data_IF_212561215352
#
_entry.id   IF_212561215352
#
_cell.length_a   1.000
_cell.length_b   1.000
_cell.length_c   1.000
_cell.angle_alpha   90.00
_cell.angle_beta   90.00
_cell.angle_gamma   90.00
#
_symmetry.space_group_name_H-M   'P 1'
#
loop_
_entity.id
_entity.type
_entity.pdbx_description
1 polymer ?
#
# COMPACT_ATOMS: atom_id res chain seq x y z
N UNK A 1 28.53 -0.72 16.65
CA UNK A 1 27.21 0.06 16.13
C UNK A 1 26.77 -0.79 14.85
N UNK A 2 27.01 -0.64 13.77
CA UNK A 2 27.17 -0.79 12.68
C UNK A 2 26.01 -2.48 12.05
N UNK A 3 27.12 -3.62 13.06
CA UNK A 3 26.77 -4.62 12.94
C UNK A 3 25.62 -5.15 13.17
N UNK A 4 24.87 -4.71 13.99
CA UNK A 4 23.90 -5.05 14.55
C UNK A 4 22.74 -4.53 14.00
N UNK A 5 22.42 -3.36 13.41
CA UNK A 5 21.77 -2.62 12.54
C UNK A 5 21.34 -4.01 11.22
N UNK A 6 22.39 -4.25 10.80
CA UNK A 6 22.34 -5.29 9.47
C UNK A 6 21.54 -6.29 9.96
N UNK A 7 21.71 -7.01 10.81
CA UNK A 7 21.39 -8.12 11.09
C UNK A 7 19.47 -8.02 11.46
N UNK A 8 19.19 -6.93 12.08
CA UNK A 8 18.16 -6.45 12.31
C UNK A 8 16.91 -6.18 10.76
N UNK A 9 17.76 -5.53 10.32
CA UNK A 9 17.14 -4.93 8.96
C UNK A 9 16.96 -6.34 8.10
N UNK A 10 17.98 -7.28 7.77
CA UNK A 10 17.76 -8.77 7.50
C UNK A 10 16.23 -9.54 8.15
N UNK A 11 16.11 -9.58 9.18
CA UNK A 11 15.51 -10.13 10.02
C UNK A 11 13.65 -9.65 9.21
N UNK A 12 13.73 -8.25 9.46
CA UNK A 12 12.99 -7.45 8.72
C UNK A 12 12.58 -8.05 7.69
N UNK A 13 13.39 -8.02 6.50
CA UNK A 13 13.56 -8.44 4.91
C UNK A 13 13.24 -9.62 5.14
N UNK A 14 13.73 -10.63 5.22
CA UNK A 14 13.01 -12.10 5.30
C UNK A 14 11.55 -12.89 6.14
N UNK A 15 10.85 -11.74 7.14
CA UNK A 15 10.15 -11.54 7.40
C UNK A 15 8.86 -11.20 6.44
N UNK A 16 9.19 -10.07 5.88
CA UNK A 16 8.41 -9.24 4.95
C UNK A 16 8.60 -10.42 3.66
N UNK A 17 9.01 -10.78 3.17
CA UNK A 17 9.04 -12.03 2.54
C UNK A 17 8.72 -13.37 2.41
N UNK A 18 8.34 -13.57 3.30
CA UNK A 18 7.91 -14.98 4.24
C UNK A 18 6.26 -14.46 4.03
N UNK A 19 6.04 -13.53 4.57
CA UNK A 19 4.60 -12.95 4.30
C UNK A 19 4.29 -12.64 3.43
N UNK A 20 4.93 -11.98 2.50
CA UNK A 20 4.62 -11.34 1.27
C UNK A 20 4.26 -12.95 0.51
N UNK A 21 5.05 -13.51 1.17
CA UNK A 21 4.79 -15.20 -0.49
C UNK A 21 3.68 -16.21 0.09
N UNK A 22 3.03 -15.61 2.00
CA UNK A 22 1.68 -16.53 2.26
C UNK A 22 0.58 -15.83 1.86
N UNK A 23 0.55 -14.61 2.16
CA UNK A 23 -0.29 -13.86 1.65
C UNK A 23 -0.61 -13.49 0.08
N UNK A 24 0.57 -13.62 -0.76
CA UNK A 24 0.31 -13.57 -1.98
C UNK A 24 0.21 -14.97 -2.93
N UNK A 25 0.21 -16.19 -2.17
CA UNK A 25 -0.24 -17.27 -3.34
C UNK A 25 -1.41 -17.33 -3.14
N UNK A 26 -2.55 -17.11 -2.65
CA UNK A 26 -3.71 -16.94 -2.88
C UNK A 26 -4.57 -15.60 -4.58
N UNK A 27 -3.39 -14.69 -4.30
CA UNK A 27 -3.98 -13.56 -5.10
C UNK A 27 -3.49 -14.28 -6.83
N UNK A 28 -2.65 -15.43 -6.33
CA UNK A 28 -2.29 -16.02 -8.19
C UNK A 28 -3.49 -16.62 -8.79
N UNK A 29 -3.74 -17.54 -7.95
CA UNK A 29 -5.03 -18.34 -8.01
C UNK A 29 -6.62 -17.42 -8.11
N UNK A 30 -7.19 -16.77 -7.61
CA UNK A 30 -8.51 -15.95 -7.81
C UNK A 30 -7.97 -14.19 -8.53
N UNK A 31 -9.42 -14.14 -9.33
CA UNK A 31 -9.60 -13.23 -9.76
C UNK A 31 -9.56 -11.81 -8.62
N UNK A 32 -7.94 -10.91 -9.14
CA UNK A 32 -7.64 -10.27 -8.54
C UNK A 32 -9.03 -8.75 -8.54
N UNK A 33 -9.55 -8.76 -7.25
CA UNK A 33 -10.32 -7.66 -6.80
C UNK A 33 -9.65 -6.61 -6.13
N UNK A 34 -9.12 -5.39 -6.54
CA UNK A 34 -8.21 -4.79 -5.98
C UNK A 34 -8.91 -3.72 -4.49
N UNK A 35 -10.41 -4.01 -4.61
CA UNK A 35 -10.86 -3.42 -3.81
C UNK A 35 -11.75 -4.31 -2.68
N UNK A 36 -12.66 -4.64 -1.77
CA UNK A 36 -13.50 -4.81 -1.13
C UNK A 36 -14.85 -4.08 -0.47
N UNK A 37 -14.36 -2.72 -0.67
CA UNK A 37 -15.02 -1.75 -0.28
C UNK A 37 -14.92 -0.79 -0.76
N UNK A 38 -15.94 0.25 -0.55
CA UNK A 38 -16.53 1.39 -0.96
C UNK A 38 -14.75 2.59 -0.98
N UNK A 39 -14.32 2.19 0.14
CA UNK A 39 -13.16 3.37 0.58
C UNK A 39 -11.75 2.50 -0.13
N UNK A 40 -11.77 1.05 -0.38
CA UNK A 40 -10.45 0.54 -0.69
C UNK A 40 -10.37 1.16 -2.51
N UNK A 41 -11.67 1.01 -3.13
CA UNK A 41 -12.16 1.65 -4.47
C UNK A 41 -11.42 2.82 -4.92
N UNK A 42 -11.77 3.98 -3.55
CA UNK A 42 -11.60 4.90 -3.93
C UNK A 42 -10.00 5.27 -4.08
N UNK A 43 -9.28 4.86 -2.70
CA UNK A 43 -7.75 4.78 -2.53
C UNK A 43 -7.09 3.86 -3.77
N UNK A 44 -7.59 3.17 -4.58
CA UNK A 44 -6.93 2.28 -5.33
C UNK A 44 -7.55 3.33 -6.84
N UNK A 45 -8.17 3.52 -7.04
CA UNK A 45 -8.43 4.61 -8.59
C UNK A 45 -7.57 6.07 -8.50
N UNK A 46 -7.51 6.24 -7.33
CA UNK A 46 -6.21 7.41 -7.27
C UNK A 46 -5.17 7.16 -7.18
N UNK A 47 -4.62 5.73 -6.58
CA UNK A 47 -3.09 4.88 -7.03
C UNK A 47 -3.06 4.92 -8.51
N UNK A 48 -4.11 4.21 -9.68
CA UNK A 48 -3.87 4.02 -10.71
C UNK A 48 -4.29 5.02 -11.62
N UNK A 49 -5.27 6.01 -11.24
CA UNK A 49 -5.06 7.08 -12.58
C UNK A 49 -3.57 7.98 -12.35
N UNK A 50 -2.75 8.30 -11.05
CA UNK A 50 -1.76 8.37 -10.64
C UNK A 50 -0.07 7.60 -11.21
N UNK A 51 -0.79 6.42 -10.86
CA UNK A 51 0.58 5.35 -11.53
C UNK A 51 0.64 4.85 -12.34
N UNK A 52 -0.54 5.20 -13.69
CA UNK A 52 -0.89 4.63 -15.05
C UNK A 52 -0.59 6.12 -16.27
N UNK A 53 -1.99 6.85 -15.77
CA UNK A 53 -2.39 7.86 -16.59
C UNK A 53 -1.31 9.25 -16.63
N UNK A 54 -0.89 9.40 -15.34
CA UNK A 54 -0.03 10.42 -14.89
C UNK A 54 -0.66 12.06 -14.68
N UNK A 55 -2.41 11.56 -14.66
CA UNK A 55 -3.25 12.46 -14.38
C UNK A 55 -3.96 12.55 -12.96
N UNK A 56 -5.26 13.39 -13.07
CA UNK A 56 -6.32 13.11 -12.18
C UNK A 56 -7.85 13.30 -12.54
N UNK A 57 -7.86 12.63 -14.03
CA UNK A 57 -8.92 12.89 -14.95
C UNK A 57 -9.51 10.87 -14.85
N UNK A 58 -10.58 10.76 -14.10
CA UNK A 58 -10.76 9.39 -12.97
C UNK A 58 -12.12 9.25 -14.63
N UNK A 59 -12.01 9.55 -15.51
CA UNK A 59 -13.38 9.43 -16.72
C UNK A 59 -13.40 8.03 -17.15
N UNK A 60 -11.78 7.72 -17.22
CA UNK A 60 -11.70 6.05 -17.92
C UNK A 60 -11.60 5.24 -16.76
N UNK A 61 -11.85 5.26 -15.83
CA UNK A 61 -11.73 4.53 -14.25
C UNK A 61 -13.55 4.42 -14.11
N UNK A 62 -13.71 5.43 -13.93
CA UNK A 62 -15.29 5.85 -12.91
C UNK A 62 -16.35 5.87 -14.28
N UNK A 63 -16.57 5.43 -14.62
CA UNK A 63 -17.97 5.11 -15.18
C UNK A 63 -19.18 5.82 -15.25
N UNK A 64 -20.58 6.68 -15.25
CA UNK A 64 -21.72 7.28 -14.84
C UNK A 64 -22.44 6.19 -14.18
N UNK A 65 -22.50 4.66 -14.54
CA UNK A 65 -23.01 3.52 -13.64
C UNK A 65 -21.74 3.30 -12.35
N UNK A 66 -21.18 3.68 -11.97
CA UNK A 66 -19.76 3.44 -10.91
C UNK A 66 -20.70 3.82 -9.62
N UNK A 67 -20.58 3.13 -8.73
CA UNK A 67 -21.26 3.82 -7.48
C UNK A 67 -20.57 3.98 -6.17
N UNK A 68 -19.07 3.99 -6.94
CA UNK A 68 -17.63 4.33 -6.24
C UNK A 68 -17.40 6.24 -6.46
N UNK A 69 -18.07 6.66 -6.76
CA UNK A 69 -17.52 8.36 -7.04
C UNK A 69 -18.52 8.84 -6.68
N UNK A 70 -18.83 10.23 -6.79
CA UNK A 70 -19.33 11.24 -6.37
C UNK A 70 -18.81 12.56 -7.85
N UNK A 71 -19.87 12.84 -8.50
CA UNK A 71 -19.91 14.21 -9.40
C UNK A 71 -19.31 15.54 -8.83
N UNK A 72 -18.22 15.80 -9.00
CA UNK A 72 -17.74 17.04 -9.05
C UNK A 72 -18.71 17.90 -9.15
N UNK A 73 -19.68 18.58 -8.48
CA UNK A 73 -20.42 20.11 -9.29
C UNK A 73 -19.50 21.12 -9.66
N UNK A 74 -18.54 21.47 -9.66
CA UNK A 74 -17.61 22.47 -10.36
C UNK A 74 -16.85 22.03 -11.75
N UNK A 75 -17.05 20.96 -11.93
CA UNK A 75 -16.01 20.52 -13.24
C UNK A 75 -16.85 19.17 -13.72
N UNK A 76 -17.61 18.91 -12.93
CA UNK A 76 -18.89 17.66 -13.73
C UNK A 76 -18.45 16.17 -14.48
N UNK A 77 -17.41 15.96 -13.56
CA UNK A 77 -16.55 15.24 -13.54
C UNK A 77 -16.18 13.86 -12.76
N UNK A 78 -16.48 13.07 -12.57
CA UNK A 78 -16.51 11.79 -11.63
C UNK A 78 -15.04 11.84 -10.81
N UNK A 79 -15.48 12.30 -9.13
CA UNK A 79 -14.05 11.69 -8.52
C UNK A 79 -14.20 10.96 -7.14
N UNK A 80 -13.24 9.84 -6.88
CA UNK A 80 -13.10 9.22 -5.29
C UNK A 80 -13.72 10.11 -4.51
N UNK A 81 -14.24 9.07 -3.70
CA UNK A 81 -14.89 10.10 -2.34
C UNK A 81 -13.81 10.55 -1.42
N UNK A 82 -12.80 9.32 -1.40
CA UNK A 82 -11.71 9.28 -0.18
C UNK A 82 -10.62 10.35 -0.42
N UNK A 83 -9.91 10.88 0.38
CA UNK A 83 -8.66 11.40 0.27
C UNK A 83 -7.64 10.96 -0.44
N UNK A 84 -6.65 11.61 -1.23
CA UNK A 84 -5.91 11.08 -2.37
C UNK A 84 -4.60 10.59 -1.67
N UNK A 85 -4.38 10.42 -0.59
CA UNK A 85 -2.94 10.37 0.05
C UNK A 85 -2.49 9.36 0.23
N UNK A 86 -3.07 8.25 0.33
CA UNK A 86 -3.06 6.41 0.52
C UNK A 86 -2.75 6.41 -1.18
N UNK A 87 -3.65 7.36 -2.22
CA UNK A 87 -2.92 6.95 -3.40
C UNK A 87 -1.88 7.14 -4.05
N UNK A 88 -1.30 8.69 -3.08
CA UNK A 88 -0.21 9.24 -3.77
C UNK A 88 1.27 7.99 -4.00
N UNK A 89 0.87 7.69 -2.37
CA UNK A 89 1.81 7.00 -1.41
C UNK A 89 2.26 5.24 -2.33
N UNK A 90 0.97 4.71 -2.97
CA UNK A 90 0.95 3.51 -3.64
C UNK A 90 0.77 3.79 -5.51
N UNK A 91 1.17 4.89 -6.11
CA UNK A 91 1.01 5.05 -7.71
C UNK A 91 2.31 4.86 -7.96
N UNK A 92 3.62 5.04 -6.86
CA UNK A 92 5.05 4.74 -7.27
C UNK A 92 4.87 2.86 -7.75
N UNK A 93 4.01 2.07 -6.75
CA UNK A 93 3.96 0.73 -6.95
C UNK A 93 3.31 0.52 -8.35
N UNK A 94 1.97 0.75 -8.18
CA UNK A 94 1.00 0.76 -9.36
C UNK A 94 2.28 0.52 -10.79
N UNK A 95 3.02 1.97 -10.89
CA UNK A 95 3.47 2.24 -11.83
C UNK A 95 4.69 1.21 -12.41
N UNK A 96 5.47 0.60 -11.19
CA UNK A 96 6.00 -0.06 -11.79
C UNK A 96 5.32 -1.59 -11.70
N UNK A 97 4.66 -2.25 -11.30
CA UNK A 97 3.89 -3.39 -11.71
C UNK A 97 3.16 -2.91 -13.18
N UNK A 98 2.69 -2.03 -13.50
CA UNK A 98 2.32 -2.01 -14.61
C UNK A 98 3.75 -1.93 -15.98
N UNK A 99 4.57 -1.13 -15.91
CA UNK A 99 5.95 -1.72 -16.43
C UNK A 99 5.99 -3.27 -17.07
N UNK A 100 5.99 -4.19 -15.41
CA UNK A 100 6.60 -5.23 -15.26
C UNK A 100 5.58 -5.94 -15.86
N UNK A 101 4.06 -5.59 -15.82
CA UNK A 101 3.16 -6.22 -17.06
C UNK A 101 3.19 -6.27 -18.12
N UNK A 102 3.44 -5.31 -18.47
CA UNK A 102 4.15 -4.65 -20.36
C UNK A 102 5.12 -5.15 -20.39
N UNK A 103 6.25 -5.54 -20.25
CA UNK A 103 7.29 -6.48 -20.51
C UNK A 103 7.42 -7.74 -20.58
N UNK A 104 6.83 -8.24 -19.67
CA UNK A 104 6.99 -9.90 -19.45
C UNK A 104 5.23 -10.54 -19.51
N UNK A 105 4.07 -9.99 -19.40
CA UNK A 105 2.98 -10.78 -19.75
C UNK A 105 1.90 -9.85 -20.73
N UNK A 106 1.84 -10.84 -22.29
CA UNK A 106 1.15 -10.35 -22.79
C UNK A 106 -0.82 -9.57 -22.53
N UNK A 107 -0.54 -10.31 -20.91
CA UNK A 107 -2.43 -10.48 -20.70
C UNK A 107 -2.43 -9.32 -19.78
N UNK A 108 -3.56 -8.84 -20.17
CA UNK A 108 -3.93 -7.26 -19.48
C UNK A 108 -4.99 -7.95 -18.21
N UNK A 109 -4.58 -8.85 -17.70
CA UNK A 109 -5.60 -9.41 -16.44
C UNK A 109 -4.91 -8.66 -15.12
N UNK A 110 -4.57 -7.29 -15.08
CA UNK A 110 -4.04 -6.47 -14.46
C UNK A 110 -3.14 -7.12 -12.51
N UNK A 111 -3.04 -8.55 -12.79
CA UNK A 111 -2.33 -9.16 -11.83
C UNK A 111 -1.13 -8.77 -10.97
N UNK A 112 -0.40 -8.50 -11.97
CA UNK A 112 0.55 -7.80 -11.68
C UNK A 112 0.82 -6.54 -10.83
N UNK A 113 0.07 -5.65 -11.34
CA UNK A 113 -0.27 -4.34 -10.83
C UNK A 113 -1.19 -3.65 -9.08
N UNK A 114 -1.85 -5.53 -9.55
CA UNK A 114 -2.76 -5.92 -7.99
C UNK A 114 -1.52 -6.20 -7.15
N UNK A 115 -0.74 -6.89 -7.55
CA UNK A 115 0.64 -7.59 -6.40
C UNK A 115 1.24 -6.05 -6.07
N UNK A 116 1.95 -5.34 -6.98
CA UNK A 116 2.68 -4.39 -6.72
C UNK A 116 1.60 -3.08 -6.06
N UNK A 117 0.56 -3.05 -6.16
CA UNK A 117 -0.39 -2.34 -4.92
C UNK A 117 -0.44 -2.58 -3.68
N UNK A 118 -0.58 -4.52 -3.75
CA UNK A 118 -0.63 -4.77 -2.42
C UNK A 118 0.65 -4.49 -1.87
N UNK A 119 2.16 -4.60 -2.17
CA UNK A 119 2.97 -4.70 -2.04
C UNK A 119 3.69 -2.89 -1.50
N UNK A 120 2.45 -2.01 -1.79
CA UNK A 120 2.66 -0.87 -1.29
C UNK A 120 2.68 -0.68 -0.03
N UNK A 121 1.90 -1.46 0.67
CA UNK A 121 0.64 -1.52 2.05
C UNK A 121 1.98 -2.03 3.15
N UNK A 122 2.06 -3.25 2.50
CA UNK A 122 3.91 -4.34 3.12
C UNK A 122 4.75 -3.32 3.46
N UNK A 123 5.18 -2.94 2.57
CA UNK A 123 6.35 -1.79 2.16
C UNK A 123 6.57 -0.49 3.35
N UNK A 124 5.33 -0.09 3.25
CA UNK A 124 4.94 1.02 4.31
C UNK A 124 4.74 0.65 5.63
N UNK A 125 3.99 -0.39 6.19
CA UNK A 125 4.18 -1.51 7.34
C UNK A 125 5.67 -1.20 7.83
N UNK A 126 6.30 -1.94 7.30
CA UNK A 126 7.55 -2.13 7.52
C UNK A 126 8.81 -1.12 7.59
N UNK A 127 8.54 0.18 6.80
CA UNK A 127 9.41 1.20 6.82
C UNK A 127 8.55 2.29 8.10
N UNK A 128 7.51 2.23 8.29
CA UNK A 128 6.83 2.99 9.88
C UNK A 128 7.25 2.11 11.04
N UNK A 129 7.62 0.45 11.10
CA UNK A 129 8.59 0.47 12.12
C UNK A 129 10.17 1.08 12.66
N UNK A 130 10.72 0.78 11.32
CA UNK A 130 11.98 1.28 11.47
C UNK A 130 11.85 2.79 12.10
N UNK A 131 10.82 3.63 11.19
CA UNK A 131 11.01 5.35 11.96
C UNK A 131 10.29 5.48 12.67
N UNK A 132 9.51 4.34 13.38
CA UNK A 132 9.11 4.77 14.59
C UNK A 132 10.25 4.53 15.66
N UNK A 133 11.24 3.81 15.53
CA UNK A 133 12.24 3.11 16.46
C UNK A 133 12.88 4.10 16.27
N UNK A 134 13.41 5.27 15.29
CA UNK A 134 14.10 6.30 15.10
C UNK A 134 13.59 7.15 15.87
N UNK A 135 12.57 7.68 15.80
CA UNK A 135 11.43 8.70 16.29
C UNK A 135 11.80 8.46 17.85
N UNK A 136 11.35 7.41 18.09
CA UNK A 136 12.08 6.64 19.77
C UNK A 136 12.78 7.19 20.54
N UNK A 137 13.91 7.08 19.82
CA UNK A 137 15.41 7.11 19.87
C UNK A 137 15.77 8.80 19.95
N UNK A 138 15.27 9.33 18.92
CA UNK A 138 15.50 11.05 18.92
C UNK A 138 14.88 11.37 20.23
N UNK A 139 13.65 11.24 20.32
CA UNK A 139 12.92 11.69 21.92
C UNK A 139 13.23 11.29 22.76
N UNK A 140 14.96 10.31 22.86
CA UNK A 140 15.47 10.26 24.19
C UNK A 140 14.85 8.46 24.79
N UNK A 141 13.61 7.82 24.12
CA UNK A 141 13.84 6.58 24.45
C UNK A 141 14.32 5.55 24.71
N UNK A 142 15.58 6.11 25.12
CA UNK A 142 16.66 4.73 24.95
C UNK A 142 17.11 3.31 25.10
N UNK A 143 15.99 3.31 25.75
CA UNK A 143 15.48 1.70 26.27
C UNK A 143 14.55 0.79 25.55
N UNK A 144 13.96 1.66 24.31
CA UNK A 144 12.87 0.83 23.69
C UNK A 144 14.07 0.36 22.64
N UNK A 145 13.20 -1.49 22.58
CA UNK A 145 14.24 -2.16 21.49
C UNK A 145 13.41 -2.08 19.82
N UNK A 146 14.58 -2.48 18.91
CA UNK A 146 13.49 -2.47 17.87
C UNK A 146 12.67 -3.42 17.93
N UNK A 147 12.56 -4.64 18.78
CA UNK A 147 11.63 -5.49 18.92
C UNK A 147 10.15 -5.01 19.98
N UNK A 148 10.28 -4.21 20.44
CA UNK A 148 9.42 -3.69 21.20
C UNK A 148 8.74 -3.15 20.19
N UNK A 149 9.27 -2.28 19.11
CA UNK A 149 8.33 -1.57 18.37
C UNK A 149 7.82 -2.55 17.31
N UNK A 150 8.45 -3.78 17.19
CA UNK A 150 8.04 -4.49 16.12
C UNK A 150 6.71 -5.39 16.54
N UNK A 151 6.75 -5.68 18.02
CA UNK A 151 5.76 -6.29 18.89
C UNK A 151 4.44 -4.73 19.06
N UNK A 152 4.64 -3.99 18.93
CA UNK A 152 3.71 -3.17 19.01
C UNK A 152 3.18 -2.97 17.53
N UNK A 153 3.49 -3.28 16.67
CA UNK A 153 3.17 -3.29 15.28
C UNK A 153 2.22 -4.05 14.65
N UNK A 154 2.51 -5.26 15.11
CA UNK A 154 2.32 -6.77 15.26
C UNK A 154 1.12 -7.00 15.99
N UNK A 155 0.72 -6.37 17.35
CA UNK A 155 -0.30 -6.65 18.57
C UNK A 155 -1.75 -5.32 17.82
N UNK A 156 -1.16 -4.76 17.06
CA UNK A 156 -2.02 -3.32 16.65
C UNK A 156 -2.76 -3.53 16.00
N UNK A 157 -3.03 -5.11 15.28
CA UNK A 157 -3.90 -5.19 14.20
C UNK A 157 -3.26 -4.23 12.43
N UNK A 158 -2.47 -3.71 12.78
CA UNK A 158 -2.14 -3.31 11.31
C UNK A 158 -1.55 -4.21 10.58
N UNK A 159 -1.01 -5.14 10.91
CA UNK A 159 -0.67 -6.33 9.85
C UNK A 159 -1.67 -6.91 9.21
N UNK A 160 -3.06 -6.98 9.84
CA UNK A 160 -4.61 -7.24 9.01
C UNK A 160 -4.63 -6.21 7.65
N UNK A 161 -4.08 -4.86 8.20
CA UNK A 161 -4.54 -4.02 6.89
C UNK A 161 -3.75 -4.11 6.04
N UNK A 162 -2.21 -4.69 6.45
CA UNK A 162 -0.68 -4.56 5.53
C UNK A 162 -1.22 -5.44 4.75
N UNK A 163 -1.63 -6.63 5.12
CA UNK A 163 -1.20 -8.15 4.26
C UNK A 163 -2.45 -8.20 3.76
N UNK A 164 -3.64 -8.27 4.22
CA UNK A 164 -5.60 -8.48 4.38
C UNK A 164 -6.17 -7.38 3.24
N UNK A 165 -6.22 -6.29 4.27
CA UNK A 165 -7.17 -5.27 3.81
C UNK A 165 -5.83 -4.07 3.04
N UNK A 166 -4.81 -4.64 2.62
CA UNK A 166 -3.82 -3.25 1.74
C UNK A 166 -4.80 -1.97 0.89
N UNK A 167 -5.58 -2.14 0.74
CA UNK A 167 -6.42 -1.29 0.20
C UNK A 167 -6.72 0.46 1.17
N UNK A 168 -6.67 -0.18 1.99
CA UNK A 168 -7.48 0.82 3.55
C UNK A 168 -6.23 1.92 3.68
N UNK A 169 -6.12 2.88 4.08
CA UNK A 169 -5.29 4.54 4.54
C UNK A 169 -4.54 3.74 5.70
N UNK A 170 -4.96 2.96 6.83
CA UNK A 170 -4.31 2.60 7.81
C UNK A 170 -3.19 3.03 8.15
N UNK A 171 -1.69 1.78 6.88
CA UNK A 171 -1.19 1.33 7.21
C UNK A 171 0.13 2.88 6.62
N UNK A 172 -0.73 3.52 5.68
CA UNK A 172 -0.02 5.33 5.37
C UNK A 172 0.02 6.09 5.99
N UNK A 173 -1.65 6.00 7.10
CA UNK A 173 -1.44 6.90 8.31
C UNK A 173 -0.17 6.72 9.15
N UNK A 174 0.06 5.96 9.78
CA UNK A 174 0.97 5.48 10.74
C UNK A 174 2.72 5.76 10.13
N UNK A 175 2.60 5.51 8.53
CA UNK A 175 3.63 6.14 7.80
C UNK A 175 3.95 7.29 7.82
N UNK A 176 2.56 8.14 7.38
CA UNK A 176 2.45 9.46 8.10
C UNK A 176 3.25 10.40 9.19
N UNK A 177 2.97 9.54 10.41
CA UNK A 177 2.90 10.06 11.90
C UNK A 177 4.41 9.48 12.38
N UNK A 178 5.04 8.78 11.37
CA UNK A 178 6.19 8.02 12.31
C UNK A 178 7.65 8.83 11.85
#
# INVERSE_FOLDING_TARGET
MKVKNKKILAVYLVVFIFFMLITKIDFRTVEPQPYHSHDDASYYFHAYTLGIDFDLDYSNQLSENNRFYTTNNLISKPVPTHPIGSGVLSAPFIFFGNIIENLFFNDSNLRVIYFFYSMSAIFYFFISGYLLNKTFKNLGYKSISELNILYLLVGSGLPYFAFERFGTTHVYEVFGIS
#
